data_IF_372316233539
#
_entry.id   IF_372316233539
#
_cell.length_a   1.000
_cell.length_b   1.000
_cell.length_c   1.000
_cell.angle_alpha   90.00
_cell.angle_beta   90.00
_cell.angle_gamma   90.00
#
_symmetry.space_group_name_H-M   'P 1'
#
loop_
_entity.id
_entity.type
_entity.pdbx_description
1 polymer ?
#
# COMPACT_ATOMS: atom_id res chain seq x y z
N UNK A 1 -10.43 12.05 12.03
CA UNK A 1 -9.93 12.08 10.38
C UNK A 1 -9.29 11.07 10.80
N UNK A 2 -9.81 9.79 9.92
CA UNK A 2 -8.83 8.60 9.70
C UNK A 2 -7.45 8.74 8.79
N UNK A 3 -6.47 8.19 9.22
CA UNK A 3 -5.05 8.29 8.39
C UNK A 3 -5.42 7.03 7.53
N UNK A 4 -4.72 6.89 5.98
CA UNK A 4 -4.52 5.39 5.76
C UNK A 4 -3.37 5.57 4.94
N UNK A 5 -2.34 4.87 5.59
CA UNK A 5 -1.14 4.37 4.71
C UNK A 5 -1.48 3.83 3.09
N UNK A 6 -0.91 4.48 2.18
CA UNK A 6 -0.93 3.70 0.84
C UNK A 6 0.28 2.80 0.57
N UNK A 7 0.28 1.69 0.91
CA UNK A 7 0.66 0.51 0.74
C UNK A 7 0.87 -0.15 -0.74
N UNK A 8 1.94 -0.35 -0.91
CA UNK A 8 1.78 -1.72 -2.28
C UNK A 8 2.68 -1.07 -3.18
N UNK A 9 2.22 -1.67 -4.50
CA UNK A 9 3.27 -1.15 -5.74
C UNK A 9 4.00 -0.34 -5.92
N UNK A 10 5.31 0.09 -6.14
CA UNK A 10 5.49 1.52 -6.59
C UNK A 10 7.12 1.46 -7.76
N UNK A 11 7.32 0.44 -7.81
CA UNK A 11 8.11 -0.04 -8.45
C UNK A 11 9.43 1.95 -8.91
N UNK A 12 10.21 2.07 -8.24
CA UNK A 12 10.74 3.60 -7.73
C UNK A 12 9.98 4.00 -9.04
N UNK A 13 8.62 4.27 -9.01
CA UNK A 13 7.75 5.38 -9.73
C UNK A 13 7.38 4.82 -11.35
N UNK A 14 7.70 3.27 -11.55
CA UNK A 14 7.59 3.59 -12.73
C UNK A 14 6.48 2.61 -13.25
N UNK A 15 5.83 1.80 -12.10
CA UNK A 15 4.08 1.72 -12.43
C UNK A 15 3.30 2.90 -12.45
N UNK A 16 1.63 1.93 -12.70
CA UNK A 16 0.80 3.05 -12.84
C UNK A 16 0.49 3.45 -11.24
N UNK A 17 0.39 4.49 -11.07
CA UNK A 17 0.27 5.96 -10.06
C UNK A 17 -1.13 5.52 -9.29
N UNK A 18 -1.75 4.21 -9.03
CA UNK A 18 -2.77 4.27 -8.30
C UNK A 18 -2.55 5.04 -6.90
N UNK A 19 -1.94 5.30 -6.28
CA UNK A 19 -2.28 6.25 -5.38
C UNK A 19 -2.58 7.70 -5.64
N UNK A 20 -2.05 8.45 -6.54
CA UNK A 20 -2.88 9.87 -6.78
C UNK A 20 -4.31 9.40 -7.26
N UNK A 21 -4.34 8.12 -8.03
CA UNK A 21 -5.98 7.93 -8.73
C UNK A 21 -6.62 8.51 -7.55
N UNK A 22 -6.27 7.40 -6.80
CA UNK A 22 -7.24 6.85 -5.52
C UNK A 22 -7.28 8.44 -4.31
N UNK A 23 -6.53 8.92 -4.18
CA UNK A 23 -6.62 10.09 -3.52
C UNK A 23 -7.52 10.98 -4.42
N UNK A 24 -7.41 11.40 -5.65
CA UNK A 24 -8.43 12.02 -6.52
C UNK A 24 -9.84 11.55 -6.54
N UNK A 25 -9.96 10.01 -6.31
CA UNK A 25 -11.23 9.51 -6.36
C UNK A 25 -11.81 9.98 -4.98
N UNK A 26 -10.82 10.02 -4.36
CA UNK A 26 -11.65 9.51 -2.39
C UNK A 26 -11.77 11.21 -2.04
N UNK A 27 -11.32 11.76 -2.73
CA UNK A 27 -11.46 13.50 -1.59
C UNK A 27 -12.58 14.11 -1.49
N UNK A 28 -13.28 13.77 -1.44
CA UNK A 28 -14.78 13.81 -0.41
C UNK A 28 -14.97 12.67 0.39
N UNK A 29 -14.26 12.28 0.70
CA UNK A 29 -13.68 11.42 1.89
C UNK A 29 -13.33 12.00 3.10
N UNK A 30 -13.62 11.95 4.34
CA UNK A 30 -12.99 12.58 5.47
C UNK A 30 -11.91 11.34 6.01
N UNK A 31 -11.00 11.65 4.87
CA UNK A 31 -9.45 10.83 4.83
C UNK A 31 -8.64 11.64 4.81
N UNK A 32 -7.10 11.61 5.70
CA UNK A 32 -6.09 11.58 5.39
C UNK A 32 -5.10 10.48 4.64
N UNK A 33 -4.49 10.56 3.73
CA UNK A 33 -3.86 10.09 3.32
C UNK A 33 -2.26 10.21 3.38
N UNK A 34 -1.32 8.87 3.75
CA UNK A 34 -0.14 9.00 3.89
C UNK A 34 0.36 8.02 2.78
N UNK A 35 1.09 8.73 1.48
CA UNK A 35 1.26 8.38 0.40
C UNK A 35 2.92 8.30 -0.12
N UNK A 36 2.92 6.91 0.15
CA UNK A 36 5.03 6.87 0.32
C UNK A 36 5.20 7.25 -1.38
N UNK A 37 4.73 7.07 -2.18
CA UNK A 37 4.91 7.64 -3.70
C UNK A 37 5.98 8.96 -3.39
N UNK A 38 7.09 9.19 -3.91
CA UNK A 38 7.33 10.71 -4.12
C UNK A 38 7.56 11.07 -5.16
N UNK A 39 7.13 12.30 -6.05
CA UNK A 39 7.38 12.79 -6.92
C UNK A 39 8.28 13.91 -7.29
N UNK A 40 8.82 13.98 -5.97
CA UNK A 40 10.31 14.72 -5.91
C UNK A 40 11.60 13.85 -5.53
N UNK A 41 11.64 12.96 -5.73
CA UNK A 41 12.39 12.09 -5.33
C UNK A 41 14.10 11.95 -5.99
N UNK A 42 15.30 12.19 -5.87
CA UNK A 42 16.02 11.92 -6.82
C UNK A 42 16.40 10.90 -7.72
N UNK A 43 16.36 11.10 -9.07
CA UNK A 43 16.94 10.28 -10.00
C UNK A 43 17.94 9.52 -9.65
N UNK A 44 19.15 10.00 -9.07
CA UNK A 44 20.18 9.06 -8.78
C UNK A 44 20.39 9.23 -7.12
N UNK A 45 19.52 9.00 -6.63
CA UNK A 45 19.35 8.78 -4.32
C UNK A 45 20.91 8.37 -3.97
N UNK A 46 21.76 8.68 -3.32
CA UNK A 46 22.47 8.22 -2.36
C UNK A 46 21.55 7.84 -1.33
N UNK A 47 22.60 7.20 -0.38
CA UNK A 47 21.68 5.98 0.40
C UNK A 47 21.56 6.80 1.46
N UNK A 48 21.75 8.21 2.17
CA UNK A 48 20.98 9.00 3.08
C UNK A 48 19.47 9.22 2.62
N UNK A 49 19.32 9.54 1.08
CA UNK A 49 18.13 10.01 0.88
C UNK A 49 17.01 8.49 1.06
N UNK A 50 17.47 7.62 0.78
CA UNK A 50 16.90 6.03 0.65
C UNK A 50 16.40 6.02 2.02
N UNK A 51 17.58 6.13 3.33
CA UNK A 51 17.30 5.89 4.75
C UNK A 51 15.90 6.88 4.91
N UNK A 52 16.28 8.19 4.35
CA UNK A 52 15.23 9.18 5.05
C UNK A 52 13.45 8.83 4.48
N UNK A 53 13.78 8.12 3.66
CA UNK A 53 12.27 7.53 2.33
C UNK A 53 11.84 6.14 3.58
N UNK A 54 12.60 5.59 3.85
CA UNK A 54 12.47 4.21 4.62
C UNK A 54 11.90 4.61 5.69
N UNK A 55 12.76 5.88 6.78
CA UNK A 55 12.11 6.04 7.92
C UNK A 55 11.12 6.73 8.26
N UNK A 56 11.16 7.37 6.57
CA UNK A 56 9.43 8.25 6.69
C UNK A 56 8.37 7.57 6.49
N UNK A 57 8.41 5.98 5.59
CA UNK A 57 7.40 5.15 5.87
C UNK A 57 7.21 4.42 7.30
N UNK A 58 8.66 3.89 7.69
CA UNK A 58 8.34 3.19 8.96
C UNK A 58 7.50 4.32 10.10
N UNK A 59 7.57 5.20 9.94
CA UNK A 59 7.11 6.22 11.05
C UNK A 59 5.62 6.36 10.82
N UNK A 60 5.17 6.55 9.61
CA UNK A 60 3.79 6.70 9.22
C UNK A 60 3.40 5.55 9.36
N UNK A 61 3.67 4.17 8.55
CA UNK A 61 3.04 3.05 8.41
C UNK A 61 2.52 3.09 10.19
N UNK A 62 3.45 3.34 11.34
CA UNK A 62 3.35 3.09 12.23
C UNK A 62 2.58 3.79 13.17
N UNK A 63 2.31 5.02 12.64
CA UNK A 63 1.24 5.94 13.37
C UNK A 63 -0.23 5.57 12.54
N UNK A 64 -0.44 5.24 11.08
CA UNK A 64 -1.95 5.21 10.55
C UNK A 64 -2.56 4.24 11.36
N UNK A 65 -4.01 5.11 10.89
CA UNK A 65 -5.20 4.21 11.67
C UNK A 65 -5.44 2.66 10.47
N UNK A 66 -4.91 2.94 9.68
CA UNK A 66 -5.43 1.71 8.60
C UNK A 66 -4.17 1.74 7.71
N UNK A 67 -3.62 0.87 7.25
CA UNK A 67 -3.03 0.47 5.88
C UNK A 67 -3.70 -0.27 4.73
N UNK A 68 -3.58 0.56 3.71
CA UNK A 68 -4.24 -0.36 2.51
C UNK A 68 -3.21 -0.57 1.72
N UNK A 69 -3.18 -1.58 1.47
CA UNK A 69 -1.59 -2.59 0.45
C UNK A 69 -2.73 -3.20 -0.94
N UNK A 70 -1.97 -2.49 -1.94
CA UNK A 70 -2.62 -2.88 -3.50
C UNK A 70 -1.31 -2.91 -4.44
N UNK A 71 -1.56 -4.82 -4.20
CA UNK A 71 -0.42 -5.47 -4.84
C UNK A 71 -0.71 -5.57 -6.54
N UNK A 72 -0.22 -4.45 -7.59
CA UNK A 72 -0.61 -4.49 -9.41
C UNK A 72 -0.15 -6.36 -9.47
N UNK A 73 -0.79 -6.63 -10.42
CA UNK A 73 -0.48 -7.70 -11.06
C UNK A 73 0.74 -7.93 -11.89
N UNK A 74 1.46 -6.87 -12.10
CA UNK A 74 2.60 -7.18 -12.99
C UNK A 74 3.17 -6.84 -11.98
N UNK A 75 3.51 -6.31 -10.77
CA UNK A 75 4.39 -5.75 -10.31
C UNK A 75 5.07 -7.00 -9.37
N UNK A 76 6.23 -6.73 -8.80
CA UNK A 76 6.71 -7.97 -7.61
C UNK A 76 6.99 -7.55 -6.53
N UNK A 77 6.68 -5.85 -6.37
CA UNK A 77 6.45 -5.66 -5.08
C UNK A 77 7.30 -5.97 -3.97
N UNK A 78 8.44 -6.25 -3.99
CA UNK A 78 9.40 -6.89 -2.96
C UNK A 78 9.20 -5.96 -1.57
N UNK A 79 9.19 -4.74 -1.41
CA UNK A 79 8.55 -4.60 0.05
C UNK A 79 7.63 -4.26 0.68
N UNK A 80 7.02 -4.00 0.16
CA UNK A 80 5.65 -4.37 0.47
C UNK A 80 4.88 -5.79 0.42
N UNK A 81 5.55 -6.96 0.09
CA UNK A 81 5.73 -8.25 0.60
C UNK A 81 6.49 -7.96 2.03
N UNK A 82 7.50 -7.50 2.14
CA UNK A 82 8.03 -6.98 3.61
C UNK A 82 6.80 -6.36 4.20
N UNK A 83 6.54 -5.67 4.16
CA UNK A 83 5.63 -4.33 4.78
C UNK A 83 4.29 -5.56 5.34
N UNK A 84 3.60 -6.13 4.38
CA UNK A 84 2.74 -7.25 4.90
C UNK A 84 3.25 -8.01 5.97
N UNK A 85 4.69 -9.02 5.78
CA UNK A 85 5.18 -9.92 6.94
C UNK A 85 4.88 -8.82 8.32
N UNK A 86 5.68 -7.81 8.01
CA UNK A 86 5.73 -6.84 9.49
C UNK A 86 4.70 -6.43 10.27
N UNK A 87 3.51 -6.04 9.44
CA UNK A 87 1.95 -5.34 9.75
C UNK A 87 1.30 -6.14 9.83
N UNK A 88 1.44 -7.73 9.39
CA UNK A 88 0.29 -8.95 9.24
C UNK A 88 -0.54 -8.99 10.66
N UNK A 89 -0.04 -8.55 12.05
CA UNK A 89 -0.41 -9.14 13.35
C UNK A 89 -0.88 -7.42 13.98
N UNK A 90 -0.61 -6.72 12.99
CA UNK A 90 -1.06 -4.83 13.95
C UNK A 90 -2.31 -4.61 13.58
N UNK A 91 -3.22 -5.64 13.05
CA UNK A 91 -4.81 -5.23 12.92
C UNK A 91 -5.25 -4.06 12.29
N UNK A 92 -4.59 -3.42 11.19
CA UNK A 92 -4.53 -2.28 10.66
C UNK A 92 -4.40 -2.80 8.80
N UNK A 93 -4.12 -4.06 8.34
CA UNK A 93 -3.75 -4.10 7.30
C UNK A 93 -5.03 -4.54 6.43
N UNK A 94 -5.17 -4.11 5.50
CA UNK A 94 -6.28 -4.17 4.02
C UNK A 94 -5.59 -4.60 3.24
N UNK A 95 -5.82 -5.81 2.40
CA UNK A 95 -4.76 -6.30 1.42
C UNK A 95 -5.74 -6.47 -0.03
N UNK A 96 -5.29 -5.55 -1.42
CA UNK A 96 -6.03 -5.64 -2.56
C UNK A 96 -4.78 -6.21 -3.46
N UNK A 97 -5.59 -7.47 -4.35
CA UNK A 97 -4.79 -8.41 -4.58
C UNK A 97 -5.14 -9.32 -5.57
N UNK A 98 -4.95 -9.46 -6.96
CA UNK A 98 -5.81 -10.33 -7.86
C UNK A 98 -5.18 -11.78 -7.84
N UNK A 99 -5.33 -12.61 -8.41
CA UNK A 99 -4.80 -13.87 -8.39
C UNK A 99 -3.74 -13.99 -9.47
N UNK A 100 -3.64 -12.78 -10.45
CA UNK A 100 -2.58 -12.87 -11.04
C UNK A 100 -1.31 -12.19 -10.78
N UNK A 101 -1.24 -11.99 -9.71
CA UNK A 101 0.04 -11.33 -8.62
C UNK A 101 0.73 -13.01 -8.35
N UNK A 102 1.96 -12.57 -8.80
CA UNK A 102 3.15 -13.40 -9.05
C UNK A 102 3.39 -14.22 -7.58
N UNK A 103 2.58 -13.87 -6.43
CA UNK A 103 3.07 -14.14 -5.27
C UNK A 103 1.54 -14.37 -4.48
N UNK A 104 0.31 -14.42 -5.07
CA UNK A 104 -0.84 -14.67 -4.88
C UNK A 104 -0.95 -15.27 -3.49
N UNK A 105 -0.89 -16.73 -3.78
CA UNK A 105 -0.91 -18.27 -2.88
C UNK A 105 -0.41 -17.35 -1.85
N UNK A 106 0.93 -17.01 -1.36
CA UNK A 106 1.42 -16.28 -0.45
C UNK A 106 0.28 -15.27 0.37
N UNK A 107 0.04 -14.29 -0.34
CA UNK A 107 -0.39 -13.11 0.25
C UNK A 107 -2.08 -14.14 1.02
N UNK A 108 -2.85 -15.04 0.27
CA UNK A 108 -3.48 -15.63 0.27
C UNK A 108 -3.21 -16.41 1.51
N UNK A 109 -2.14 -16.93 1.91
CA UNK A 109 -2.15 -18.19 3.29
C UNK A 109 -1.87 -17.15 4.43
N UNK A 110 -1.13 -15.89 3.97
CA UNK A 110 -0.82 -15.01 5.19
C UNK A 110 -2.06 -13.94 5.22
N UNK A 111 -3.00 -13.47 4.94
CA UNK A 111 -4.18 -13.09 5.23
C UNK A 111 -4.93 -14.06 5.91
N UNK A 112 -5.06 -15.71 5.67
CA UNK A 112 -5.78 -16.30 6.07
C UNK A 112 -5.64 -16.71 7.65
N UNK A 113 -4.21 -16.72 7.75
CA UNK A 113 -3.51 -17.11 8.66
C UNK A 113 -3.89 -15.94 9.90
N UNK A 114 -3.40 -14.54 9.56
CA UNK A 114 -3.54 -13.19 9.99
C UNK A 114 -5.17 -12.94 10.29
N UNK A 115 -6.04 -12.92 9.68
CA UNK A 115 -7.39 -12.65 9.39
C UNK A 115 -7.19 -11.14 8.99
N UNK A 116 -6.90 -10.98 7.91
CA UNK A 116 -6.31 -9.92 7.16
C UNK A 116 -7.38 -9.86 5.92
N UNK A 117 -8.64 -8.46 5.74
CA UNK A 117 -8.92 -8.95 5.15
C UNK A 117 -8.57 -8.24 3.54
N UNK A 118 -8.79 -9.58 2.49
CA UNK A 118 -8.10 -9.88 1.46
C UNK A 118 -9.35 -9.45 0.03
N UNK A 119 -9.10 -8.88 -0.81
CA UNK A 119 -9.82 -8.73 -1.59
C UNK A 119 -9.41 -8.35 -2.90
N UNK A 120 -9.91 -8.78 -3.69
CA UNK A 120 -9.79 -9.73 -5.48
C UNK A 120 -9.46 -8.61 -6.33
N UNK A 121 -8.95 -7.48 -5.99
CA UNK A 121 -9.09 -6.28 -7.25
C UNK A 121 -8.40 -5.07 -6.79
N UNK A 122 -7.70 -4.56 -7.63
CA UNK A 122 -6.89 -3.54 -7.67
C UNK A 122 -7.59 -2.15 -8.19
N UNK A 123 -8.88 -2.48 -8.62
CA UNK A 123 -9.26 -1.21 -9.89
C UNK A 123 -10.02 -0.13 -8.33
N UNK A 124 -9.45 0.96 -8.61
CA UNK A 124 -9.73 2.69 -8.11
C UNK A 124 -10.80 2.46 -7.40
N UNK A 125 -12.19 2.24 -8.18
CA UNK A 125 -13.32 2.95 -8.07
C UNK A 125 -13.76 1.57 -6.85
N UNK A 126 -13.51 0.00 -6.82
CA UNK A 126 -13.63 -0.63 -5.67
C UNK A 126 -12.76 -0.40 -4.52
N UNK A 127 -11.78 0.19 -4.53
CA UNK A 127 -10.83 0.71 -3.63
C UNK A 127 -11.39 1.44 -2.90
N UNK A 128 -12.26 2.82 -3.41
CA UNK A 128 -12.65 3.64 -2.85
C UNK A 128 -14.51 3.20 -1.85
N UNK A 129 -14.71 2.11 -2.36
CA UNK A 129 -15.94 1.46 -1.54
C UNK A 129 -15.26 0.61 -0.34
N UNK A 130 -13.81 0.02 -0.83
CA UNK A 130 -13.54 -0.43 0.75
C UNK A 130 -13.22 0.06 1.54
N UNK A 131 -12.37 1.86 1.29
CA UNK A 131 -11.99 2.52 2.30
C UNK A 131 -13.24 3.37 3.37
N UNK A 132 -14.23 3.54 1.93
CA UNK A 132 -15.71 4.09 2.86
C UNK A 132 -16.06 3.64 3.49
N UNK A 133 -15.94 2.92 4.59
CA UNK A 133 -16.86 2.05 5.27
C UNK A 133 -16.77 2.84 6.90
#
# INVERSE_FOLDING_TARGET
>A
MITIFLAGTIDDGHSTDWQHELIEAAEYLDVEFYNPRRYDFPEHPVKEDVVKQIRWEQEHLDKADYILMVLQPESKSPISLLELGLYAQSKKLVVCCTDEFYRYTNVEETCRKYKIPLYNTTDVRELVSIIKI
#
